data_IF_307933030600
#
_entry.id   IF_307933030600
#
_cell.length_a   1.000
_cell.length_b   1.000
_cell.length_c   1.000
_cell.angle_alpha   90.00
_cell.angle_beta   90.00
_cell.angle_gamma   90.00
#
_symmetry.space_group_name_H-M   'P 1'
#
loop_
_entity.id
_entity.type
_entity.pdbx_description
1 polymer ?
#
# COMPACT_ATOMS: atom_id res chain seq x y z
N UNK A 1 8.15 -16.28 -19.59
CA UNK A 1 8.12 -16.95 -20.71
C UNK A 1 8.85 -16.44 -21.62
N UNK A 2 8.84 -14.56 -21.97
CA UNK A 2 9.96 -14.03 -22.22
C UNK A 2 11.31 -14.42 -21.68
N UNK A 3 11.04 -14.42 -20.48
CA UNK A 3 12.34 -13.92 -19.37
C UNK A 3 13.22 -15.64 -19.66
N UNK A 4 12.80 -16.10 -19.91
CA UNK A 4 13.46 -17.58 -20.80
C UNK A 4 14.75 -17.23 -22.08
N UNK A 5 14.71 -16.01 -22.85
CA UNK A 5 15.43 -15.97 -23.75
C UNK A 5 16.51 -14.46 -23.93
N UNK A 6 16.52 -14.15 -22.49
CA UNK A 6 17.98 -13.53 -22.28
C UNK A 6 18.78 -14.44 -21.59
N UNK A 7 20.07 -14.73 -21.66
CA UNK A 7 20.94 -14.82 -20.62
C UNK A 7 20.94 -14.69 -19.35
N UNK A 8 20.45 -15.22 -18.15
CA UNK A 8 20.91 -14.89 -16.67
C UNK A 8 21.71 -15.35 -15.82
N UNK A 9 22.48 -15.33 -15.27
CA UNK A 9 22.67 -16.07 -14.16
C UNK A 9 22.26 -16.48 -13.27
N UNK A 10 21.78 -17.69 -12.74
CA UNK A 10 20.53 -18.58 -11.78
C UNK A 10 20.64 -17.58 -10.95
N UNK A 11 20.91 -16.95 -10.56
CA UNK A 11 20.85 -16.25 -8.98
C UNK A 11 20.13 -15.09 -9.91
N UNK A 12 19.91 -13.89 -11.06
CA UNK A 12 19.15 -13.02 -11.67
C UNK A 12 17.58 -13.38 -12.31
N UNK A 13 17.06 -14.71 -11.92
CA UNK A 13 15.81 -14.89 -12.21
C UNK A 13 15.00 -14.50 -12.45
N UNK A 14 14.23 -13.72 -13.73
CA UNK A 14 13.26 -13.04 -13.67
C UNK A 14 11.94 -13.42 -13.29
N UNK A 15 10.69 -12.88 -12.45
CA UNK A 15 9.98 -13.45 -12.10
C UNK A 15 8.71 -12.56 -12.86
N UNK A 16 7.77 -13.20 -13.76
CA UNK A 16 6.75 -11.95 -13.95
C UNK A 16 5.90 -11.84 -12.85
N UNK A 17 6.06 -10.22 -12.40
CA UNK A 17 5.63 -9.34 -11.77
C UNK A 17 3.56 -9.34 -11.36
N UNK A 18 3.21 -9.03 -12.41
CA UNK A 18 1.68 -8.47 -12.52
C UNK A 18 0.85 -9.00 -14.34
N UNK A 19 0.35 -9.20 -14.17
CA UNK A 19 -0.61 -8.95 -15.61
C UNK A 19 -2.20 -8.27 -15.30
N UNK A 20 -1.89 -6.71 -15.91
CA UNK A 20 -3.31 -6.42 -15.20
C UNK A 20 -4.06 -6.37 -16.83
N UNK A 21 -5.38 -6.94 -16.30
CA UNK A 21 -6.55 -6.12 -17.54
C UNK A 21 -7.26 -5.18 -17.62
N UNK A 22 -7.22 -4.12 -18.34
CA UNK A 22 -7.80 -2.50 -18.70
C UNK A 22 -8.71 -3.05 -19.78
N UNK A 23 -10.17 -2.11 -19.61
CA UNK A 23 -10.96 -2.17 -20.40
C UNK A 23 -11.92 -0.67 -19.75
N UNK A 24 -12.19 -0.18 -20.74
CA UNK A 24 -13.35 1.39 -20.99
C UNK A 24 -14.12 0.86 -19.83
N UNK A 25 -14.30 2.23 -19.26
CA UNK A 25 -15.76 2.14 -17.75
C UNK A 25 -16.82 2.66 -18.84
N UNK A 26 -17.84 1.72 -18.55
CA UNK A 26 -18.95 1.81 -19.37
C UNK A 26 -19.32 0.93 -20.64
N UNK A 27 -18.47 0.26 -21.43
CA UNK A 27 -18.77 -0.36 -22.45
C UNK A 27 -18.66 -1.91 -22.38
N UNK A 28 -18.41 -2.39 -21.13
CA UNK A 28 -18.06 -3.82 -20.73
C UNK A 28 -19.76 -4.07 -20.30
N UNK A 29 -20.02 -5.33 -20.13
CA UNK A 29 -20.54 -6.07 -19.64
C UNK A 29 -20.59 -6.41 -17.63
N UNK A 30 -21.58 -6.05 -17.25
CA UNK A 30 -21.42 -5.94 -15.89
C UNK A 30 -20.84 -7.66 -15.37
N UNK A 31 -20.35 -8.28 -16.01
CA UNK A 31 -19.81 -9.66 -15.77
C UNK A 31 -19.05 -9.81 -16.98
N UNK A 32 -17.50 -9.58 -17.12
CA UNK A 32 -16.73 -10.27 -18.03
C UNK A 32 -16.01 -11.62 -17.73
N UNK A 33 -16.23 -12.32 -18.75
CA UNK A 33 -15.93 -13.38 -18.75
C UNK A 33 -14.87 -13.67 -19.42
N UNK A 34 -13.59 -14.14 -18.63
CA UNK A 34 -12.57 -14.74 -18.73
C UNK A 34 -12.21 -15.90 -19.42
N UNK A 35 -11.66 -16.22 -20.01
CA UNK A 35 -10.74 -17.23 -21.23
C UNK A 35 -9.97 -17.41 -20.02
N UNK A 36 -9.60 -17.43 -19.33
CA UNK A 36 -8.23 -17.72 -18.68
C UNK A 36 -6.82 -19.28 -19.05
N UNK A 37 -7.90 -20.34 -19.61
CA UNK A 37 -7.03 -21.19 -20.67
C UNK A 37 -6.99 -20.79 -22.04
N UNK A 38 -7.70 -19.79 -23.07
CA UNK A 38 -7.23 -19.00 -24.46
C UNK A 38 -6.17 -18.23 -23.59
N UNK A 39 -6.35 -16.98 -22.52
CA UNK A 39 -5.16 -16.30 -22.44
C UNK A 39 -3.60 -17.14 -21.81
N UNK A 40 -3.73 -17.66 -21.38
CA UNK A 40 -2.74 -18.62 -20.74
C UNK A 40 -1.88 -19.57 -22.37
N UNK A 41 -2.69 -19.84 -23.13
CA UNK A 41 -2.10 -20.33 -24.53
C UNK A 41 -1.79 -19.59 -25.29
N UNK A 42 -2.29 -18.04 -25.78
CA UNK A 42 -1.84 -17.33 -26.13
C UNK A 42 -0.72 -16.13 -25.46
N UNK A 43 -0.72 -16.14 -24.07
CA UNK A 43 0.65 -15.31 -23.80
C UNK A 43 1.50 -16.76 -24.30
N UNK A 44 1.74 -18.12 -23.88
CA UNK A 44 2.53 -19.26 -24.14
C UNK A 44 3.09 -19.08 -25.72
N UNK A 45 2.66 -19.26 -26.47
CA UNK A 45 2.56 -19.05 -27.31
C UNK A 45 3.16 -18.22 -28.15
N UNK A 46 2.37 -16.73 -27.78
CA UNK A 46 2.70 -15.27 -28.81
C UNK A 46 4.25 -14.79 -27.59
N UNK A 47 4.74 -15.23 -26.34
CA UNK A 47 5.54 -14.75 -26.07
C UNK A 47 7.14 -15.85 -26.74
N UNK A 48 6.76 -16.72 -26.94
CA UNK A 48 7.52 -17.56 -27.77
C UNK A 48 8.19 -16.88 -29.39
N UNK A 49 7.37 -16.11 -29.89
CA UNK A 49 7.53 -15.68 -31.16
C UNK A 49 7.85 -14.06 -30.75
N UNK A 50 8.21 -13.12 -29.68
CA UNK A 50 8.76 -11.85 -29.57
C UNK A 50 10.16 -12.02 -29.92
N UNK A 51 10.75 -11.18 -30.08
CA UNK A 51 11.86 -11.27 -30.18
C UNK A 51 12.73 -10.23 -28.72
N UNK A 52 13.64 -10.88 -28.38
CA UNK A 52 14.18 -9.99 -27.05
C UNK A 52 14.62 -8.84 -27.57
N UNK A 53 14.36 -7.79 -27.13
CA UNK A 53 15.63 -6.42 -27.01
C UNK A 53 16.13 -5.90 -26.07
N UNK A 54 17.44 -5.61 -26.05
CA UNK A 54 17.94 -4.84 -25.19
C UNK A 54 18.82 -5.23 -24.70
N UNK A 55 19.93 -5.15 -23.95
CA UNK A 55 20.96 -5.76 -23.40
C UNK A 55 20.81 -5.94 -21.97
N UNK A 56 20.38 -6.40 -21.18
CA UNK A 56 20.46 -6.37 -19.36
C UNK A 56 21.74 -5.93 -18.69
N UNK A 57 21.33 -4.50 -18.13
CA UNK A 57 22.82 -3.99 -17.43
C UNK A 57 23.27 -4.83 -16.07
N UNK A 58 24.96 -4.73 -16.26
CA UNK A 58 25.14 -5.20 -15.16
C UNK A 58 25.79 -4.35 -14.27
N UNK A 59 24.21 -4.43 -12.92
CA UNK A 59 25.02 -3.20 -11.88
C UNK A 59 26.38 -3.48 -11.18
N UNK A 60 26.42 -4.93 -10.80
CA UNK A 60 27.71 -5.16 -9.88
C UNK A 60 28.72 -6.43 -10.67
N UNK A 61 29.69 -6.21 -10.30
CA UNK A 61 31.11 -7.06 -10.77
C UNK A 61 30.94 -8.53 -10.13
N UNK A 62 30.33 -8.85 -8.95
CA UNK A 62 30.11 -9.24 -7.88
C UNK A 62 28.51 -10.19 -7.77
N UNK A 63 28.56 -11.10 -7.22
CA UNK A 63 27.23 -11.48 -6.75
C UNK A 63 27.29 -12.19 -5.44
N UNK A 64 26.65 -11.80 -4.43
CA UNK A 64 26.19 -12.16 -3.04
C UNK A 64 25.10 -13.29 -3.25
N UNK A 65 25.15 -14.22 -3.06
CA UNK A 65 24.47 -15.40 -2.95
C UNK A 65 23.50 -15.71 -1.61
N UNK A 66 22.15 -14.89 -1.19
CA UNK A 66 21.26 -14.98 -0.24
C UNK A 66 20.22 -16.03 -0.24
N UNK A 67 20.88 -17.37 -0.32
CA UNK A 67 20.45 -18.38 0.09
C UNK A 67 18.74 -18.61 0.30
N UNK A 68 18.46 -17.68 1.64
CA UNK A 68 17.19 -17.52 2.23
C UNK A 68 15.96 -17.05 0.95
N UNK A 69 16.94 -16.17 0.24
CA UNK A 69 15.79 -15.22 -0.66
C UNK A 69 15.14 -16.23 -1.28
N UNK A 70 15.84 -17.14 -2.10
CA UNK A 70 15.59 -18.41 -3.39
C UNK A 70 14.79 -19.48 -2.12
N UNK A 71 15.34 -19.73 -1.48
CA UNK A 71 14.30 -20.81 -0.12
C UNK A 71 12.97 -20.29 0.10
N UNK A 72 13.06 -18.91 0.28
CA UNK A 72 11.78 -18.13 0.84
C UNK A 72 10.84 -18.11 -0.60
N UNK A 73 11.66 -17.81 -1.73
CA UNK A 73 10.79 -17.42 -2.86
C UNK A 73 9.59 -19.15 -3.67
N UNK A 74 10.75 -19.96 -3.08
CA UNK A 74 10.19 -21.70 -3.57
C UNK A 74 9.00 -21.84 -2.49
N UNK A 75 9.20 -21.64 -1.34
CA UNK A 75 8.28 -22.09 -0.26
C UNK A 75 6.89 -21.04 -0.70
N UNK A 76 7.01 -19.68 -0.67
CA UNK A 76 5.71 -18.64 -1.31
C UNK A 76 5.33 -18.88 -2.67
N UNK A 77 5.60 -20.10 -3.51
CA UNK A 77 5.09 -20.03 -4.78
C UNK A 77 3.90 -20.58 -4.67
N UNK A 78 2.87 -19.69 -5.76
CA UNK A 78 1.12 -19.73 -5.66
C UNK A 78 0.65 -20.99 -6.39
N UNK A 79 0.50 -21.97 -5.72
CA UNK A 79 0.18 -23.18 -6.63
C UNK A 79 -0.58 -22.88 -7.57
N UNK A 80 -0.53 -23.76 -8.71
CA UNK A 80 -1.32 -23.61 -9.78
C UNK A 80 -2.95 -24.07 -9.71
N UNK A 81 -3.73 -22.91 -8.91
CA UNK A 81 -5.18 -23.14 -8.71
C UNK A 81 -5.74 -23.49 -10.04
N UNK A 82 -6.58 -24.31 -10.15
CA UNK A 82 -7.77 -23.96 -11.29
C UNK A 82 -9.19 -23.76 -10.67
N UNK A 83 -8.90 -22.05 -11.07
CA UNK A 83 -9.80 -21.42 -10.76
C UNK A 83 -10.70 -22.14 -11.29
N UNK A 84 -12.27 -22.38 -11.20
CA UNK A 84 -13.52 -22.28 -11.66
C UNK A 84 -14.70 -21.37 -12.36
N UNK A 85 -13.74 -19.79 -11.55
CA UNK A 85 -14.58 -18.54 -12.22
C UNK A 85 -13.35 -18.29 -12.73
N UNK A 86 -14.71 -18.54 -13.87
CA UNK A 86 -13.88 -17.46 -15.25
C UNK A 86 -15.13 -16.11 -15.32
N UNK A 87 -15.27 -15.69 -14.19
CA UNK A 87 -16.41 -14.34 -14.37
C UNK A 87 -15.62 -13.20 -13.68
N UNK A 88 -15.17 -11.76 -13.87
CA UNK A 88 -14.71 -10.85 -12.99
C UNK A 88 -15.70 -10.02 -12.90
N UNK A 89 -16.71 -9.62 -11.78
CA UNK A 89 -18.24 -8.60 -11.11
C UNK A 89 -17.28 -7.35 -11.81
N UNK A 90 -17.07 -6.52 -12.86
CA UNK A 90 -17.01 -5.17 -12.92
C UNK A 90 -17.95 -4.07 -12.24
N UNK A 91 -19.23 -4.47 -12.23
CA UNK A 91 -20.72 -3.60 -11.79
C UNK A 91 -20.54 -3.59 -9.74
N UNK A 92 -19.52 -4.22 -9.21
CA UNK A 92 -19.00 -3.73 -7.95
C UNK A 92 -18.21 -3.24 -7.68
N UNK A 93 -17.61 -2.23 -8.96
CA UNK A 93 -17.05 -1.00 -8.66
C UNK A 93 -17.29 -0.35 -7.54
N UNK A 94 -16.69 0.32 -6.72
CA UNK A 94 -17.11 1.17 -5.98
C UNK A 94 -15.97 2.40 -6.27
N UNK A 95 -16.68 4.03 -6.38
CA UNK A 95 -15.81 5.15 -5.87
C UNK A 95 -15.59 5.51 -4.64
N UNK A 96 -14.03 5.94 -4.44
CA UNK A 96 -13.34 6.23 -2.86
C UNK A 96 -14.57 7.07 -2.45
N UNK A 97 -14.71 7.17 -0.97
CA UNK A 97 -15.96 8.18 -0.24
C UNK A 97 -15.12 9.82 -0.41
N UNK A 98 -15.65 10.74 -0.69
CA UNK A 98 -14.99 12.23 -1.13
C UNK A 98 -15.51 12.85 0.17
N UNK A 99 -15.23 13.02 1.58
CA UNK A 99 -15.68 14.04 2.70
C UNK A 99 -15.25 15.22 2.61
N UNK A 100 -14.74 15.76 1.74
CA UNK A 100 -14.23 16.71 1.56
C UNK A 100 -14.52 17.81 0.17
N UNK A 101 -15.25 18.59 -0.10
CA UNK A 101 -15.38 19.26 -1.39
C UNK A 101 -13.96 19.32 -2.30
N UNK A 102 -14.39 19.12 -3.67
CA UNK A 102 -13.62 19.58 -4.84
C UNK A 102 -12.69 19.94 -5.07
N UNK A 103 -12.22 21.22 -3.74
CA UNK A 103 -11.74 22.55 -4.01
C UNK A 103 -10.17 21.73 -3.55
N UNK A 104 -9.87 20.60 -2.53
CA UNK A 104 -8.70 20.06 -1.80
C UNK A 104 -8.11 19.65 -2.91
N UNK A 105 -8.41 19.18 -4.14
CA UNK A 105 -7.22 18.74 -4.87
C UNK A 105 -6.91 20.07 -5.93
N UNK A 106 -7.10 20.94 -5.83
CA UNK A 106 -6.77 21.84 -6.73
C UNK A 106 -7.53 21.50 -8.41
N UNK A 107 -8.11 21.08 -8.73
CA UNK A 107 -8.44 20.36 -10.29
C UNK A 107 -7.35 19.37 -10.90
N UNK A 108 -6.45 18.89 -9.86
CA UNK A 108 -5.56 18.21 -10.69
C UNK A 108 -5.91 16.41 -11.08
N UNK A 109 -5.20 16.72 -12.03
CA UNK A 109 -5.81 14.80 -12.81
C UNK A 109 -4.80 14.08 -11.91
N UNK A 110 -5.10 12.83 -11.86
CA UNK A 110 -4.21 11.77 -11.66
C UNK A 110 -2.75 11.73 -11.97
N UNK A 111 -2.94 11.88 -13.57
CA UNK A 111 -2.09 11.85 -14.42
C UNK A 111 -0.88 12.65 -13.88
N UNK A 112 -1.63 13.89 -13.49
CA UNK A 112 -0.49 14.80 -13.32
C UNK A 112 0.50 14.86 -11.73
N UNK A 113 -0.44 14.05 -10.54
CA UNK A 113 -0.22 13.61 -9.24
C UNK A 113 0.99 12.57 -9.55
N UNK A 114 0.72 11.63 -10.46
CA UNK A 114 1.53 10.57 -10.69
C UNK A 114 2.92 10.90 -11.14
N UNK A 115 3.08 12.08 -12.31
CA UNK A 115 3.79 12.18 -12.57
C UNK A 115 4.98 13.46 -11.73
N UNK A 116 4.26 14.30 -10.94
CA UNK A 116 4.68 14.66 -9.98
C UNK A 116 5.23 14.42 -9.00
N UNK A 117 4.74 12.99 -8.30
CA UNK A 117 4.84 12.27 -7.06
C UNK A 117 6.64 11.76 -6.47
N UNK A 118 7.03 12.48 -5.90
CA UNK A 118 8.53 12.01 -5.23
C UNK A 118 8.43 11.75 -4.01
N UNK A 119 9.64 10.98 -3.68
CA UNK A 119 9.51 10.83 -2.18
C UNK A 119 10.17 11.51 -1.17
N UNK A 120 9.69 12.08 -0.52
CA UNK A 120 10.24 12.87 0.40
C UNK A 120 11.59 12.45 1.26
N UNK A 121 13.01 13.09 1.14
CA UNK A 121 14.20 13.18 1.81
C UNK A 121 14.10 13.00 3.37
N UNK A 122 13.36 14.07 3.66
CA UNK A 122 13.34 14.78 4.95
C UNK A 122 12.24 15.11 5.10
N UNK A 123 11.86 15.39 6.08
CA UNK A 123 10.35 16.37 6.91
C UNK A 123 10.63 17.43 8.02
N UNK A 124 9.93 18.46 7.39
CA UNK A 124 9.91 19.83 7.95
C UNK A 124 10.16 20.29 9.32
N UNK A 125 9.41 19.32 10.37
CA UNK A 125 9.23 18.93 11.69
C UNK A 125 8.33 20.31 12.03
N UNK A 126 7.67 21.04 11.00
CA UNK A 126 6.77 22.05 11.33
C UNK A 126 5.22 22.14 10.38
N UNK A 127 5.33 21.76 9.28
CA UNK A 127 3.53 21.73 8.88
C UNK A 127 2.73 20.33 9.48
N UNK A 128 1.44 21.42 9.71
CA UNK A 128 0.35 20.30 9.56
C UNK A 128 -0.39 20.91 8.52
N UNK A 129 -1.41 19.28 8.47
CA UNK A 129 -2.51 19.25 7.84
C UNK A 129 -3.94 19.43 8.70
N UNK A 130 -5.10 19.63 8.72
CA UNK A 130 -6.28 19.80 9.20
C UNK A 130 -6.84 18.21 9.01
N UNK A 131 -7.28 17.91 10.08
CA UNK A 131 -8.01 17.00 10.38
C UNK A 131 -9.35 16.30 9.51
N UNK A 132 -9.89 16.71 8.57
CA UNK A 132 -10.65 16.83 6.93
C UNK A 132 -9.39 15.97 6.31
N UNK A 133 -8.12 17.07 5.68
CA UNK A 133 -7.19 16.11 4.64
C UNK A 133 -7.00 15.13 5.08
N UNK A 134 -6.66 14.72 6.88
CA UNK A 134 -6.00 13.39 6.94
C UNK A 134 -7.33 12.56 7.23
N UNK A 135 -8.45 12.66 7.65
CA UNK A 135 -9.34 11.17 6.92
C UNK A 135 -9.83 11.54 5.45
N UNK A 136 -9.83 12.00 4.78
CA UNK A 136 -9.60 11.90 3.46
C UNK A 136 -8.78 11.69 3.05
N UNK A 137 -7.09 11.19 3.45
CA UNK A 137 -6.57 10.22 3.35
C UNK A 137 -6.90 8.86 3.86
N UNK A 138 -6.97 9.18 4.86
CA UNK A 138 -7.45 7.56 5.31
C UNK A 138 -8.47 6.68 4.43
N UNK A 139 -9.21 7.55 4.40
CA UNK A 139 -10.97 7.46 3.33
C UNK A 139 -10.30 6.47 2.02
N UNK A 140 -9.44 7.03 1.73
CA UNK A 140 -9.30 6.50 0.10
C UNK A 140 -7.90 5.45 0.27
N UNK A 141 -7.45 5.60 1.57
CA UNK A 141 -6.75 3.63 2.01
C UNK A 141 -7.72 2.74 2.11
N UNK A 142 -8.68 2.95 2.20
CA UNK A 142 -9.95 1.79 2.57
C UNK A 142 -10.29 1.23 1.00
N UNK A 143 -10.17 -0.01 1.70
CA UNK A 143 -10.37 -1.47 0.88
C UNK A 143 -12.12 -1.33 -0.26
N UNK A 144 -13.05 -1.58 0.30
CA UNK A 144 -14.57 -1.30 -0.10
C UNK A 144 -14.57 0.44 -1.02
N UNK A 145 -14.17 1.35 -0.64
CA UNK A 145 -14.51 2.56 -0.73
C UNK A 145 -15.84 3.22 -0.41
N UNK A 146 -16.34 4.13 -0.52
CA UNK A 146 -17.47 4.39 0.12
C UNK A 146 -19.02 3.13 0.37
N UNK A 147 -19.30 3.01 1.42
CA UNK A 147 -19.71 1.85 1.46
C UNK A 147 -20.98 2.22 2.47
N UNK A 148 -22.07 3.44 1.91
CA UNK A 148 -23.50 3.64 3.06
C UNK A 148 -23.74 3.01 3.83
N UNK A 149 -22.35 2.84 4.92
CA UNK A 149 -22.84 2.25 5.92
C UNK A 149 -22.75 0.77 6.10
N UNK A 150 -22.24 0.15 4.68
CA UNK A 150 -21.54 -1.28 5.20
C UNK A 150 -20.51 -1.46 5.49
N UNK A 151 -19.76 -2.54 6.45
CA UNK A 151 -18.45 -2.30 6.82
C UNK A 151 -17.54 -2.26 5.99
N UNK A 152 -16.45 -1.93 6.13
CA UNK A 152 -15.31 -2.21 5.23
C UNK A 152 -14.64 -3.41 5.19
N UNK A 153 -14.16 -4.12 3.86
CA UNK A 153 -13.70 -5.65 4.21
C UNK A 153 -12.99 -5.94 2.38
N UNK A 154 -13.85 -5.88 1.38
CA UNK A 154 -13.76 -6.50 0.27
C UNK A 154 -13.10 -5.21 -0.09
N UNK A 155 -12.21 -5.82 -1.62
CA UNK A 155 -11.34 -5.10 -2.03
C UNK A 155 -12.24 -4.38 -3.53
N UNK A 156 -12.92 -3.33 -3.34
CA UNK A 156 -13.85 -2.90 -4.17
C UNK A 156 -13.41 -1.49 -4.93
N UNK A 157 -12.83 -0.83 -3.97
CA UNK A 157 -12.68 0.49 -4.63
C UNK A 157 -11.04 0.76 -5.42
N UNK A 158 -10.60 1.20 -5.80
CA UNK A 158 -9.29 1.52 -6.94
C UNK A 158 -8.83 2.29 -6.05
N UNK A 159 -7.32 1.92 -6.01
CA UNK A 159 -6.36 1.20 -6.49
C UNK A 159 -6.69 -0.74 -5.90
N UNK A 160 -6.93 -1.30 -4.93
CA UNK A 160 -7.35 -2.57 -4.10
C UNK A 160 -7.92 -3.64 -4.95
N UNK A 161 -8.86 -2.70 -5.89
CA UNK A 161 -9.58 -4.09 -7.37
C UNK A 161 -8.50 -5.14 -8.02
N UNK A 162 -7.15 -4.31 -7.79
CA UNK A 162 -6.34 -4.80 -8.93
C UNK A 162 -5.63 -5.85 -7.96
N UNK A 163 -5.78 -6.46 -6.69
CA UNK A 163 -5.54 -7.21 -5.83
C UNK A 163 -6.32 -8.45 -6.44
N UNK A 164 -5.96 -9.64 -6.16
CA UNK A 164 -6.76 -10.84 -6.65
C UNK A 164 -6.97 -11.66 -5.00
N UNK A 165 -7.12 -10.89 -4.04
CA UNK A 165 -8.13 -11.36 -3.32
C UNK A 165 -8.55 -10.65 -2.66
N UNK A 166 -10.10 -10.87 -2.00
CA UNK A 166 -10.94 -10.62 -1.99
C UNK A 166 -11.38 -9.51 -1.10
N UNK A 167 -10.37 -9.90 0.99
CA UNK A 167 -10.57 -9.31 1.79
C UNK A 167 -9.51 -8.36 1.88
N UNK A 168 -9.34 -7.33 2.55
CA UNK A 168 -7.94 -6.60 3.16
C UNK A 168 -7.21 -6.92 4.06
N UNK A 169 -6.54 -7.69 4.28
CA UNK A 169 -5.44 -8.71 5.72
C UNK A 169 -4.43 -7.41 5.97
N UNK A 170 -4.55 -6.09 5.47
CA UNK A 170 -3.44 -4.61 6.35
C UNK A 170 -4.30 -3.78 6.97
N UNK A 171 -4.02 -3.46 7.86
CA UNK A 171 -4.22 -2.30 8.83
C UNK A 171 -3.43 -1.72 8.77
N UNK A 172 -3.72 0.02 9.43
CA UNK A 172 -2.95 1.03 9.75
C UNK A 172 -2.56 1.37 11.65
N UNK A 173 -1.26 1.39 12.00
CA UNK A 173 -1.08 2.16 13.13
C UNK A 173 -0.64 2.68 13.09
N UNK A 174 -1.60 3.88 13.26
CA UNK A 174 -0.91 5.37 13.12
C UNK A 174 -0.51 6.18 14.26
N UNK A 175 0.97 6.90 14.14
CA UNK A 175 1.66 7.86 14.84
C UNK A 175 1.08 9.38 14.45
N UNK A 176 -0.08 10.03 15.32
CA UNK A 176 -0.48 11.38 14.78
C UNK A 176 0.71 12.28 15.29
N UNK A 177 0.85 13.36 14.72
CA UNK A 177 1.84 13.88 15.88
C UNK A 177 1.31 15.70 15.54
N UNK A 178 1.13 16.00 14.04
CA UNK A 178 0.58 17.61 13.60
C UNK A 178 -0.46 17.84 12.57
N UNK A 179 -2.00 17.04 13.12
CA UNK A 179 -2.82 16.85 12.74
C UNK A 179 -3.85 18.05 13.91
N UNK A 180 -4.08 19.34 12.87
CA UNK A 180 -4.95 20.38 13.40
C UNK A 180 -6.34 19.71 13.59
N UNK A 181 -7.08 20.13 15.38
CA UNK A 181 -8.34 19.47 15.23
C UNK A 181 -8.57 18.28 15.85
N UNK A 182 -7.38 17.12 15.38
CA UNK A 182 -7.15 15.89 16.33
C UNK A 182 -5.80 16.24 17.63
N UNK A 183 -6.44 15.36 18.62
CA UNK A 183 -5.06 14.97 19.62
C UNK A 183 -4.28 14.48 18.43
N UNK A 184 -2.60 14.52 19.68
CA UNK A 184 -1.52 14.20 19.33
C UNK A 184 -1.57 12.61 19.68
N UNK A 185 -1.18 11.11 19.29
CA UNK A 185 -1.59 10.17 20.24
C UNK A 185 -1.17 9.03 19.12
N UNK A 186 -1.47 7.55 19.87
CA UNK A 186 -1.84 6.54 18.76
C UNK A 186 -2.99 6.21 18.31
N UNK A 187 -3.15 5.98 16.88
CA UNK A 187 -3.96 5.84 16.55
C UNK A 187 -4.22 4.34 15.49
N UNK A 188 -5.50 3.54 15.38
CA UNK A 188 -5.87 2.76 14.66
C UNK A 188 -6.73 2.44 12.98
N UNK A 189 -6.19 2.08 12.03
CA UNK A 189 -7.30 2.35 11.20
C UNK A 189 -7.45 0.87 10.75
N UNK A 190 -8.61 0.00 10.88
CA UNK A 190 -9.33 -0.96 10.80
C UNK A 190 -9.58 -1.15 9.38
N UNK A 191 -8.97 -1.30 8.67
CA UNK A 191 -9.25 -1.88 7.07
C UNK A 191 -10.30 -2.85 6.75
N UNK A 192 -10.03 -3.87 7.47
CA UNK A 192 -11.31 -4.99 7.39
C UNK A 192 -12.34 -5.17 9.21
N UNK A 193 -13.21 -4.26 9.23
CA UNK A 193 -13.85 -4.78 10.41
C UNK A 193 -14.41 -6.14 10.46
N UNK A 194 -14.12 -7.01 10.40
CA UNK A 194 -14.33 -8.32 10.70
C UNK A 194 -13.18 -9.01 11.74
N UNK A 195 -11.78 -8.04 11.37
CA UNK A 195 -10.57 -8.67 12.44
C UNK A 195 -10.48 -7.31 13.56
N UNK A 196 -11.20 -6.55 14.18
CA UNK A 196 -11.71 -5.58 14.59
C UNK A 196 -11.81 -6.15 16.07
N UNK A 197 -12.46 -7.52 16.33
CA UNK A 197 -12.28 -8.19 17.44
C UNK A 197 -11.24 -8.60 17.56
N UNK A 198 -10.34 -9.46 16.92
CA UNK A 198 -9.03 -10.22 16.89
C UNK A 198 -8.37 -9.18 17.12
N UNK A 199 -7.99 -8.04 16.45
CA UNK A 199 -6.90 -7.22 16.87
C UNK A 199 -7.53 -6.44 18.55
N UNK A 200 -8.26 -5.97 19.09
CA UNK A 200 -8.69 -5.72 20.27
C UNK A 200 -8.18 -6.80 21.44
N UNK A 201 -8.09 -8.44 21.16
CA UNK A 201 -7.26 -9.29 21.63
C UNK A 201 -6.14 -9.98 21.49
N UNK A 202 -5.65 -9.38 20.20
CA UNK A 202 -4.49 -9.19 20.65
C UNK A 202 -3.52 -8.32 20.75
N UNK A 203 -3.72 -7.34 20.89
CA UNK A 203 -3.14 -6.06 21.32
C UNK A 203 -3.27 -6.02 22.86
N UNK A 204 -2.82 -4.41 23.01
CA UNK A 204 -2.99 -4.04 24.63
C UNK A 204 -4.38 -3.91 25.30
N UNK A 205 -4.92 -3.91 26.64
CA UNK A 205 -5.72 -3.96 27.42
C UNK A 205 -6.72 -2.36 27.44
N UNK A 206 -5.19 -2.07 27.56
CA UNK A 206 -5.36 -0.34 28.43
C UNK A 206 -5.79 0.46 27.01
N UNK A 207 -5.71 0.08 25.69
CA UNK A 207 -5.96 0.99 24.74
C UNK A 207 -7.63 1.26 24.66
N UNK A 208 -7.78 2.19 24.53
CA UNK A 208 -9.35 3.20 24.39
C UNK A 208 -10.41 3.02 23.52
N UNK A 209 -9.86 2.60 21.70
CA UNK A 209 -10.59 2.09 21.19
C UNK A 209 -11.63 3.07 20.58
N UNK A 210 -11.54 4.12 21.04
CA UNK A 210 -12.52 5.17 21.33
C UNK A 210 -12.34 5.90 19.40
N UNK A 211 -13.95 6.08 19.05
CA UNK A 211 -13.91 7.01 17.53
C UNK A 211 -13.75 8.52 18.16
N UNK A 212 -12.31 9.07 16.99
CA UNK A 212 -12.42 10.34 17.08
C UNK A 212 -13.36 11.50 16.66
N UNK A 213 -13.11 12.49 17.51
CA UNK A 213 -14.73 13.45 17.24
C UNK A 213 -14.51 13.65 15.76
N UNK A 214 -15.50 13.79 15.42
CA UNK A 214 -15.71 14.64 13.55
C UNK A 214 -15.34 13.45 13.30
N UNK A 215 -15.23 12.41 13.23
CA UNK A 215 -14.78 10.82 12.63
C UNK A 215 -15.82 11.07 11.40
N UNK A 216 -15.38 10.14 10.36
CA UNK A 216 -16.85 10.13 9.48
C UNK A 216 -17.33 8.56 9.56
N UNK A 217 -19.07 8.20 9.79
CA UNK A 217 -19.08 7.02 9.97
C UNK A 217 -18.86 6.01 9.07
N UNK A 218 -18.07 5.82 8.03
CA UNK A 218 -17.63 5.05 7.37
C UNK A 218 -15.96 4.59 7.18
N UNK A 219 -15.65 5.85 8.34
CA UNK A 219 -14.01 5.45 8.69
C UNK A 219 -14.14 4.84 9.96
N UNK A 220 -13.35 3.43 9.41
CA UNK A 220 -13.23 2.45 11.17
C UNK A 220 -11.90 2.86 11.64
N UNK A 221 -11.85 4.45 11.90
CA UNK A 221 -10.42 4.48 12.55
C UNK A 221 -10.63 5.43 14.16
N UNK A 222 -9.95 4.42 15.14
CA UNK A 222 -9.85 4.53 16.61
C UNK A 222 -8.76 5.18 17.51
N UNK A 223 -8.88 5.97 18.36
CA UNK A 223 -7.77 6.30 18.92
C UNK A 223 -7.50 4.96 20.22
N UNK A 224 -5.82 5.01 20.50
CA UNK A 224 -5.96 3.86 21.47
C UNK A 224 -5.59 4.42 22.34
N UNK A 225 -4.37 5.54 22.33
CA UNK A 225 -3.76 6.32 23.83
C UNK A 225 -3.42 7.86 22.83
N UNK A 226 -4.03 8.96 24.10
CA UNK A 226 -4.06 10.45 24.14
C UNK A 226 -2.10 10.36 24.03
N UNK A 227 -1.10 11.03 23.58
CA UNK A 227 -0.27 11.60 23.76
C UNK A 227 1.00 12.22 22.59
N UNK A 228 2.35 12.49 23.01
CA UNK A 228 3.15 13.19 22.19
C UNK A 228 4.30 11.72 22.00
N UNK A 229 3.68 10.79 20.33
CA UNK A 229 4.13 9.79 19.72
C UNK A 229 5.35 10.40 18.68
N UNK A 230 6.38 11.35 19.10
CA UNK A 230 7.29 11.57 17.98
C UNK A 230 8.82 11.04 18.28
N UNK A 231 9.27 10.91 19.52
CA UNK A 231 10.09 10.06 19.95
C UNK A 231 10.08 8.56 20.04
N UNK A 232 8.76 8.06 20.08
CA UNK A 232 8.18 6.61 19.71
C UNK A 232 8.37 6.44 18.27
N UNK A 233 8.13 7.10 17.29
CA UNK A 233 7.70 6.68 16.01
C UNK A 233 9.43 6.63 15.30
N UNK A 234 10.15 8.03 15.69
CA UNK A 234 11.68 7.84 15.86
C UNK A 234 12.43 6.60 16.14
N UNK A 235 12.16 6.37 17.58
CA UNK A 235 12.43 5.16 18.13
C UNK A 235 12.21 3.83 17.61
N UNK A 236 10.92 3.62 17.26
CA UNK A 236 10.59 2.13 15.81
C UNK A 236 11.22 2.91 14.90
N UNK A 237 11.25 3.70 14.11
CA UNK A 237 11.50 3.38 12.65
C UNK A 237 13.30 3.65 12.50
N UNK A 238 13.92 3.36 13.36
CA UNK A 238 15.28 2.99 13.47
C UNK A 238 16.29 4.12 13.63
N UNK A 239 15.29 5.01 14.60
CA UNK A 239 15.65 6.34 14.48
C UNK A 239 16.00 7.50 13.27
N UNK A 240 14.81 7.29 12.44
CA UNK A 240 14.92 7.77 12.12
C UNK A 240 14.15 8.69 12.02
N UNK A 241 14.74 10.39 11.85
CA UNK A 241 13.96 11.56 12.34
C UNK A 241 12.42 12.02 11.30
N UNK A 242 12.35 11.57 10.39
CA UNK A 242 11.01 11.54 9.06
C UNK A 242 9.85 10.65 10.06
N UNK A 243 10.06 10.25 10.47
CA UNK A 243 9.16 9.03 11.65
C UNK A 243 7.88 9.90 12.37
N UNK A 244 8.92 10.84 13.05
CA UNK A 244 8.57 11.77 13.96
C UNK A 244 8.21 13.45 13.16
N UNK A 245 8.76 14.19 12.80
CA UNK A 245 8.86 15.53 11.56
C UNK A 245 7.60 14.90 11.00
N UNK A 246 7.02 14.20 10.57
CA UNK A 246 5.79 14.37 9.56
C UNK A 246 4.86 15.11 10.40
N UNK A 247 3.35 14.54 9.42
CA UNK A 247 2.48 15.33 10.31
C UNK A 247 1.55 13.36 10.47
N UNK A 248 2.17 12.81 10.41
CA UNK A 248 1.80 11.28 10.73
C UNK A 248 2.76 10.45 10.18
N UNK A 249 3.36 9.80 11.19
CA UNK A 249 3.31 7.97 10.51
C UNK A 249 2.61 7.25 10.87
N UNK A 250 2.57 5.98 10.17
CA UNK A 250 2.10 4.71 10.28
C UNK A 250 3.15 3.40 10.16
N UNK A 251 2.78 2.44 10.86
CA UNK A 251 3.25 1.16 10.76
C UNK A 251 2.00 -0.12 10.32
N UNK A 252 2.12 -0.46 9.27
CA UNK A 252 1.21 -1.43 8.39
C UNK A 252 1.83 -2.83 9.07
N UNK A 253 0.04 -3.22 9.55
CA UNK A 253 0.15 -4.30 10.40
C UNK A 253 -0.68 -5.49 9.80
N UNK A 254 -0.10 -6.62 9.43
CA UNK A 254 -1.44 -7.42 8.88
C UNK A 254 -1.65 -8.59 9.31
N UNK A 255 -2.42 -9.07 9.02
CA UNK A 255 -3.36 -10.81 9.70
C UNK A 255 -2.37 -11.48 8.89
N UNK A 256 -1.51 -11.95 10.15
CA UNK A 256 -0.21 -12.87 9.44
C UNK A 256 -0.21 -14.31 9.50
N UNK A 257 -0.51 -15.04 10.28
CA UNK A 257 -0.17 -16.35 10.60
C UNK A 257 -1.31 -16.94 9.92
N UNK A 258 -2.63 -16.46 10.14
CA UNK A 258 -3.99 -16.69 10.47
C UNK A 258 -4.05 -16.46 8.42
N UNK A 259 -4.08 -15.84 8.15
CA UNK A 259 -3.70 -15.77 6.61
C UNK A 259 -2.74 -16.69 5.67
N UNK A 260 -1.96 -17.13 6.02
CA UNK A 260 -1.13 -18.03 5.49
C UNK A 260 -1.25 -19.60 6.33
N UNK A 261 -2.21 -19.73 6.87
CA UNK A 261 -2.79 -20.96 7.35
C UNK A 261 -4.17 -21.12 6.57
N UNK A 262 -4.68 -20.47 6.07
CA UNK A 262 -6.31 -20.36 5.31
C UNK A 262 -5.98 -19.82 4.17
N UNK A 263 -4.93 -19.67 3.54
CA UNK A 263 -4.80 -19.52 1.96
C UNK A 263 -3.47 -19.98 1.47
N UNK A 264 -2.72 -19.76 2.45
CA UNK A 264 -1.00 -21.09 1.81
C UNK A 264 -0.41 -19.36 2.42
N UNK A 265 1.17 -20.20 2.02
CA UNK A 265 2.44 -19.59 2.42
C UNK A 265 2.25 -18.23 1.44
N UNK A 266 2.09 -18.36 0.04
CA UNK A 266 1.66 -17.48 -0.75
C UNK A 266 1.43 -16.35 -0.92
N UNK A 267 0.52 -16.17 0.36
CA UNK A 267 0.26 -14.75 0.57
C UNK A 267 1.03 -13.94 1.56
N UNK A 268 2.27 -14.86 2.08
CA UNK A 268 3.68 -13.46 2.33
C UNK A 268 4.00 -12.59 1.63
N UNK A 269 4.25 -12.71 0.28
CA UNK A 269 4.55 -11.62 -0.29
C UNK A 269 3.62 -10.66 -0.83
N UNK A 270 2.27 -11.69 -0.90
CA UNK A 270 0.97 -10.74 -1.06
C UNK A 270 0.47 -9.49 -0.47
N UNK A 271 1.19 -9.98 1.12
CA UNK A 271 0.58 -9.31 2.01
C UNK A 271 1.73 -7.48 1.87
N UNK A 272 2.83 -7.93 1.47
CA UNK A 272 3.46 -7.05 0.98
C UNK A 272 3.01 -5.85 -0.29
N UNK A 273 2.59 -7.06 -1.32
CA UNK A 273 1.53 -6.19 -2.06
C UNK A 273 0.77 -5.47 -1.78
N UNK A 274 0.14 -5.67 -1.11
CA UNK A 274 -1.35 -4.63 -0.13
C UNK A 274 -0.60 -3.39 0.61
N UNK A 275 0.46 -3.89 1.36
CA UNK A 275 1.43 -2.93 1.76
C UNK A 275 1.58 -1.31 0.93
N UNK A 276 2.36 -2.17 -0.30
CA UNK A 276 2.77 -1.15 -1.17
C UNK A 276 1.22 -0.50 -2.12
N UNK A 277 0.21 -1.11 -2.19
CA UNK A 277 -0.73 -0.50 -2.82
C UNK A 277 -1.37 0.23 -1.86
N UNK A 278 -1.58 0.24 -0.69
CA UNK A 278 -1.59 1.69 0.34
C UNK A 278 -0.55 2.72 0.08
N UNK A 279 0.99 2.05 0.16
CA UNK A 279 1.52 3.59 0.64
C UNK A 279 1.65 4.19 -1.24
N UNK A 280 1.36 3.90 -1.86
CA UNK A 280 1.36 4.34 -3.11
C UNK A 280 -0.65 5.34 -3.09
N UNK A 281 -0.84 5.04 -2.75
CA UNK A 281 -2.22 5.73 -2.43
C UNK A 281 -1.84 6.58 -1.51
N UNK A 282 -1.37 6.98 -0.35
CA UNK A 282 -1.03 7.66 0.50
C UNK A 282 0.24 8.85 -0.37
N UNK A 283 1.15 8.34 -1.27
CA UNK A 283 1.78 9.05 -1.84
C UNK A 283 0.98 9.63 -2.29
N UNK A 284 0.36 9.58 -3.55
CA UNK A 284 -0.35 10.23 -4.37
C UNK A 284 -1.69 11.40 -3.22
N UNK A 285 -2.16 10.62 -2.58
CA UNK A 285 -3.45 11.81 -1.64
C UNK A 285 -2.33 13.21 -1.37
N UNK A 286 -1.21 12.54 -0.91
CA UNK A 286 -0.04 13.52 0.01
C UNK A 286 0.25 14.74 -1.03
N UNK A 287 0.95 14.23 -2.53
CA UNK A 287 1.19 15.35 -3.15
C UNK A 287 0.10 15.90 -3.70
N UNK A 288 -1.08 15.29 -4.00
CA UNK A 288 -2.68 16.03 -4.46
C UNK A 288 -2.97 17.42 -3.70
N UNK A 289 -2.58 16.60 -2.03
CA UNK A 289 -2.87 17.49 -1.47
C UNK A 289 -1.64 18.59 -0.45
N UNK A 290 -0.51 18.88 -1.80
CA UNK A 290 0.53 19.50 -1.64
C UNK A 290 1.61 19.42 -0.70
N UNK A 291 1.57 18.41 0.29
CA UNK A 291 2.58 17.87 1.00
C UNK A 291 3.21 16.69 0.28
N UNK A 292 4.28 16.13 0.90
CA UNK A 292 4.96 14.89 0.17
C UNK A 292 5.09 13.66 1.67
N UNK A 293 5.32 12.30 1.36
CA UNK A 293 5.54 11.62 1.27
C UNK A 293 6.92 10.78 1.52
N UNK A 294 6.71 9.32 2.45
CA UNK A 294 8.14 8.60 2.31
C UNK A 294 7.86 7.00 2.50
N UNK A 295 8.10 6.24 1.78
CA UNK A 295 7.87 4.75 2.48
C UNK A 295 9.39 4.68 3.45
N UNK A 296 9.06 3.83 4.88
CA UNK A 296 10.06 3.85 5.98
C UNK A 296 10.16 2.08 5.51
N UNK A 297 11.30 1.52 4.93
CA UNK A 297 11.91 0.09 4.77
C UNK A 297 12.55 -0.03 6.19
N UNK A 298 13.07 0.39 7.58
CA UNK A 298 13.95 0.58 8.00
C UNK A 298 12.71 0.35 9.59
N UNK A 299 12.51 -0.37 10.23
CA UNK A 299 12.39 0.08 11.64
C UNK A 299 11.99 -1.19 12.31
N UNK A 300 12.46 -1.56 13.56
CA UNK A 300 12.28 -2.44 14.38
C UNK A 300 11.30 -2.82 14.80
N UNK A 301 10.63 -4.51 14.50
CA UNK A 301 9.70 -5.25 14.37
C UNK A 301 9.04 -5.33 15.88
N UNK A 302 9.75 -6.31 16.83
CA UNK A 302 9.97 -6.55 18.13
C UNK A 302 9.64 -5.09 18.66
N UNK A 303 9.89 -4.27 18.81
CA UNK A 303 9.31 -3.05 19.64
C UNK A 303 8.39 -1.90 18.88
N UNK A 304 7.74 -2.27 17.79
CA UNK A 304 6.15 -1.83 17.50
C UNK A 304 5.77 -3.06 17.60
N UNK A 305 5.65 -4.56 17.77
CA UNK A 305 4.73 -5.33 18.55
C UNK A 305 4.50 -5.05 19.85
N UNK A 306 5.50 -4.59 21.29
CA UNK A 306 6.26 -4.68 21.96
C UNK A 306 4.63 -3.15 22.32
N UNK A 307 4.64 -2.07 21.65
CA UNK A 307 4.45 -0.93 22.16
C UNK A 307 2.46 -1.17 21.62
N UNK A 308 2.06 -2.16 20.65
CA UNK A 308 0.92 -2.32 19.79
C UNK A 308 0.65 -3.60 21.07
N UNK A 309 1.29 -4.15 21.77
CA UNK A 309 1.10 -5.32 22.94
C UNK A 309 1.13 -6.88 22.05
N UNK A 310 1.29 -6.90 20.88
CA UNK A 310 0.99 -7.51 20.16
C UNK A 310 2.11 -9.01 20.22
N UNK A 311 2.03 -10.21 20.92
CA UNK A 311 3.03 -11.72 21.28
C UNK A 311 3.07 -12.21 20.57
N UNK A 312 2.14 -12.76 19.80
CA UNK A 312 2.44 -14.00 18.86
C UNK A 312 2.56 -13.63 17.30
N UNK A 313 2.51 -14.23 16.42
CA UNK A 313 2.33 -14.28 15.05
C UNK A 313 0.83 -14.13 14.12
N UNK A 314 -0.21 -13.56 15.33
CA UNK A 314 -1.63 -13.42 14.57
C UNK A 314 -1.63 -12.06 13.36
N UNK A 315 -0.59 -11.18 13.96
CA UNK A 315 -0.16 -9.56 13.16
C UNK A 315 1.42 -9.64 13.11
N UNK A 316 1.53 -8.68 12.06
CA UNK A 316 2.63 -8.51 12.32
C UNK A 316 2.72 -7.24 11.15
N UNK A 317 3.94 -6.47 11.31
CA UNK A 317 4.35 -5.29 11.06
C UNK A 317 5.01 -5.40 10.17
N UNK A 318 4.67 -4.32 8.72
CA UNK A 318 5.31 -5.21 7.42
C UNK A 318 6.33 -3.98 7.01
N UNK A 319 5.56 -2.67 6.81
CA UNK A 319 6.29 -1.79 5.99
C UNK A 319 5.61 -0.40 7.05
N UNK A 320 6.32 0.20 7.05
CA UNK A 320 6.11 2.04 8.20
C UNK A 320 6.09 2.94 6.65
N UNK A 321 5.49 4.10 7.12
CA UNK A 321 5.25 5.34 6.19
C UNK A 321 5.09 6.43 7.03
N UNK A 322 5.68 7.43 6.68
CA UNK A 322 5.55 8.82 7.00
C UNK A 322 4.63 9.85 5.76
N UNK A 323 3.83 10.73 6.62
CA UNK A 323 3.03 12.16 5.26
C UNK A 323 3.62 13.55 6.05
N UNK A 324 4.20 14.43 5.15
CA UNK A 324 4.56 15.89 6.21
C UNK A 324 4.75 16.55 5.03
N UNK A 325 5.51 17.94 5.45
CA UNK A 325 5.45 19.07 4.62
C UNK A 325 7.58 18.35 4.14
N UNK A 326 7.52 18.47 3.32
CA UNK A 326 9.25 18.08 2.74
C UNK A 326 10.33 19.34 2.98
N UNK A 327 11.25 19.16 2.92
CA UNK A 327 12.02 19.76 3.17
C UNK A 327 12.76 19.84 1.76
N UNK A 328 12.83 20.98 0.77
CA UNK A 328 13.08 20.82 -0.17
C UNK A 328 14.52 21.14 -0.44
N UNK A 329 15.28 20.12 -1.08
CA UNK A 329 16.98 20.15 -1.29
C UNK A 329 17.21 20.74 -2.80
N UNK A 330 17.11 22.24 -2.40
CA UNK A 330 17.25 22.78 -3.89
C UNK A 330 18.66 22.67 -4.74
N UNK A 331 19.56 21.96 -4.63
CA UNK A 331 20.86 21.34 -4.78
C UNK A 331 20.17 20.29 -5.39
N UNK A 332 19.36 19.45 -5.49
CA UNK A 332 18.62 18.31 -5.98
C UNK A 332 17.88 18.64 -7.45
N UNK A 333 18.49 18.82 -8.60
CA UNK A 333 18.22 18.98 -10.15
C UNK A 333 16.78 18.15 -10.34
N UNK A 334 15.68 18.68 -10.10
CA UNK A 334 14.41 18.18 -10.57
C UNK A 334 14.21 18.41 -12.27
N UNK A 335 13.82 16.94 -12.78
CA UNK A 335 14.04 16.72 -14.29
C UNK A 335 12.43 15.85 -14.52
N UNK A 336 12.00 16.50 -15.63
CA UNK A 336 9.97 15.31 -15.48
C UNK A 336 10.68 14.28 -15.76
N UNK A 337 9.53 13.56 -15.39
CA UNK A 337 9.93 11.45 -15.11
C UNK A 337 9.80 11.22 -16.72
N UNK A 338 9.24 11.71 -17.45
CA UNK A 338 9.05 11.17 -18.79
C UNK A 338 9.05 12.57 -19.73
N UNK A 339 10.33 13.05 -20.33
CA UNK A 339 10.65 13.74 -21.33
C UNK A 339 9.72 13.32 -22.83
N UNK A 340 9.04 13.70 -22.81
CA UNK A 340 8.08 12.90 -23.94
C UNK A 340 9.05 13.17 -24.99
N UNK A 341 8.82 12.09 -26.09
CA UNK A 341 9.43 12.14 -27.79
C UNK A 341 8.64 13.94 -27.65
N UNK A 342 10.33 14.80 -27.38
CA UNK A 342 10.63 16.01 -28.62
C UNK A 342 9.59 15.75 -29.94
N UNK A 343 8.28 16.78 -29.91
CA UNK A 343 8.23 16.66 -31.59
C UNK A 343 8.65 17.54 -32.37
N UNK A 344 9.79 16.50 -32.29
CA UNK A 344 9.97 17.26 -34.12
C UNK A 344 9.10 16.30 -35.25
N UNK A 345 7.97 17.34 -35.63
CA UNK A 345 7.38 17.79 -36.74
C UNK A 345 6.19 17.97 -36.34
#
# INVERSE_FOLDING_TARGET
>A
MCLTKGKFLEIESEHPDCLLLVFPKGEARDVVNIDYKGISSAIREGFTTLEWKGSPNVLSKEHLCWDIIYKTAEAVKKPSLISNSSSIDASSFRGSGVFSSKSLYKELTVSQVVRMRRSAVDMDGVTFIDKSVFYQMLMHCLPSGSTNGEPQREQLALPFRALPWDCAEVHLALFVHRVSGLPKGLYFLVRNEDHLGDLKRAMRSEFEWKRPDGCPDDLPLYMLAEGDCQRLAKGLSCHQDIAGDGCFSLGMVARFEAVMREKGSWMYPRLFWETGVVGQVLYLEAHAMGISATGIGCYFDDPVHEVLGIKDSSFQSLYHFTVGGPVLDKRIMTLPAYPGPTSDV
#
